data_IF_718331970415
#
_entry.id   IF_718331970415
#
_cell.length_a   1.000
_cell.length_b   1.000
_cell.length_c   1.000
_cell.angle_alpha   90.00
_cell.angle_beta   90.00
_cell.angle_gamma   90.00
#
_symmetry.space_group_name_H-M   'P 1'
#
loop_
_entity.id
_entity.type
_entity.pdbx_description
1 polymer ?
#
# COMPACT_ATOMS: atom_id res chain seq x y z
N UNK A 1 8.87 -1.13 -1.76
CA UNK A 1 10.34 0.08 -1.82
C UNK A 1 11.39 -1.44 -1.76
N UNK A 2 12.14 -1.68 -1.97
CA UNK A 2 13.36 -2.58 -2.27
C UNK A 2 14.29 -2.32 -1.11
N UNK A 3 14.86 -2.62 0.45
CA UNK A 3 16.23 -2.21 0.51
C UNK A 3 17.37 -2.56 -0.02
N UNK A 4 18.40 -1.32 0.68
CA UNK A 4 19.55 -1.69 -0.70
C UNK A 4 20.11 -3.27 0.23
N UNK A 5 21.04 -4.21 -1.03
CA UNK A 5 21.25 -5.21 -0.93
C UNK A 5 22.24 -5.20 0.65
N UNK A 6 22.29 -6.11 1.40
CA UNK A 6 22.99 -5.86 2.82
C UNK A 6 22.80 -4.67 3.90
N UNK A 7 21.45 -4.07 3.68
CA UNK A 7 20.93 -3.40 4.57
C UNK A 7 20.88 -3.78 5.92
N UNK A 8 21.59 -2.90 6.93
CA UNK A 8 21.82 -3.79 8.36
C UNK A 8 20.26 -3.06 9.30
N UNK A 9 19.50 -3.46 9.68
CA UNK A 9 18.85 -2.68 10.46
C UNK A 9 19.44 -2.51 11.77
N UNK A 10 18.49 -1.17 12.44
CA UNK A 10 19.32 -0.83 13.66
C UNK A 10 19.40 -1.65 15.12
N UNK A 11 18.53 -3.29 14.95
CA UNK A 11 18.57 -3.92 15.91
C UNK A 11 20.18 -4.65 15.65
N UNK A 12 20.46 -4.62 14.33
CA UNK A 12 21.92 -5.35 13.97
C UNK A 12 21.44 -6.32 12.95
N UNK A 13 20.10 -6.64 12.65
CA UNK A 13 19.36 -7.60 11.29
C UNK A 13 20.30 -6.86 9.86
N UNK A 14 21.19 -7.67 9.75
CA UNK A 14 21.11 -7.76 8.02
C UNK A 14 20.37 -8.12 7.46
N UNK A 15 19.60 -8.00 6.33
CA UNK A 15 19.14 -8.22 5.42
C UNK A 15 19.67 -8.57 4.34
N UNK A 16 20.06 -9.82 4.33
CA UNK A 16 20.64 -11.11 3.17
C UNK A 16 19.90 -10.75 1.88
N UNK A 17 19.32 -10.14 1.13
CA UNK A 17 18.31 -10.07 -0.14
C UNK A 17 19.65 -9.83 -0.98
N UNK A 18 19.87 -10.93 -1.81
CA UNK A 18 20.75 -11.37 -3.25
C UNK A 18 19.87 -10.11 -4.29
N UNK A 19 20.88 -9.70 -5.32
CA UNK A 19 19.97 -8.65 -6.40
C UNK A 19 18.90 -10.06 -6.98
N UNK A 20 19.29 -11.38 -7.10
CA UNK A 20 18.47 -12.53 -7.41
C UNK A 20 16.52 -12.39 -6.69
N UNK A 21 16.74 -12.39 -5.58
CA UNK A 21 16.02 -12.31 -4.20
C UNK A 21 15.19 -11.08 -4.59
N UNK A 22 15.66 -10.06 -5.00
CA UNK A 22 14.71 -8.63 -5.35
C UNK A 22 14.35 -8.72 -6.87
N UNK A 23 14.61 -9.66 -7.62
CA UNK A 23 14.49 -9.84 -9.24
C UNK A 23 13.54 -10.97 -9.05
N UNK A 24 13.37 -11.88 -8.24
CA UNK A 24 12.46 -13.00 -7.78
C UNK A 24 10.79 -12.77 -6.79
N UNK A 25 10.87 -11.25 -6.33
CA UNK A 25 9.93 -10.30 -5.66
C UNK A 25 9.43 -9.96 -6.69
N UNK A 26 10.17 -9.42 -7.99
CA UNK A 26 9.48 -8.75 -8.86
C UNK A 26 8.36 -9.63 -9.75
N UNK A 27 8.95 -11.00 -9.89
CA UNK A 27 8.06 -12.11 -10.43
C UNK A 27 6.93 -12.62 -9.80
N UNK A 28 7.00 -12.77 -8.21
CA UNK A 28 5.90 -12.82 -7.30
C UNK A 28 4.92 -12.65 -7.58
N UNK A 29 3.96 -12.81 -8.14
CA UNK A 29 2.10 -12.83 -8.28
C UNK A 29 1.81 -12.90 -6.42
N UNK A 30 1.80 -12.24 -5.86
CA UNK A 30 1.15 -12.23 -4.73
C UNK A 30 -0.22 -12.08 -4.91
N UNK A 31 -0.74 -13.31 -3.55
CA UNK A 31 -1.99 -13.78 -3.55
C UNK A 31 -3.68 -12.59 -3.65
N UNK A 32 -2.33 -11.51 -2.56
CA UNK A 32 -3.63 -10.55 -2.59
C UNK A 32 -2.22 -9.74 -2.64
N UNK A 33 -3.46 -8.01 -3.02
CA UNK A 33 -2.35 -6.74 -2.74
C UNK A 33 -3.95 -5.50 -2.66
N UNK A 34 -2.88 -4.77 -1.61
CA UNK A 34 -4.14 -3.53 -1.31
C UNK A 34 -3.15 -2.79 -1.92
N UNK A 35 -3.46 -1.41 -2.90
CA UNK A 35 -3.87 0.42 -3.10
C UNK A 35 -4.61 0.67 -2.51
N UNK A 36 -4.30 2.07 -2.08
CA UNK A 36 -4.91 3.00 -1.86
C UNK A 36 -5.37 4.17 -2.71
N UNK A 37 -6.29 4.27 -2.41
CA UNK A 37 -7.11 5.69 -4.03
C UNK A 37 -6.78 6.90 -3.68
N UNK A 38 -7.03 7.05 -1.59
CA UNK A 38 -7.05 8.46 -1.60
C UNK A 38 -5.44 9.10 -0.31
N UNK A 39 -5.49 9.98 -1.15
CA UNK A 39 -4.34 10.81 -0.36
C UNK A 39 -4.48 11.34 1.17
N UNK A 40 -6.16 11.58 1.49
CA UNK A 40 -6.43 11.55 2.93
C UNK A 40 -6.28 10.60 4.12
N UNK A 41 -7.60 9.61 2.92
CA UNK A 41 -7.45 8.54 3.70
C UNK A 41 -8.20 8.81 5.06
N UNK A 42 -7.66 7.63 6.32
CA UNK A 42 -8.05 7.92 7.77
C UNK A 42 -7.69 9.35 8.51
N UNK A 43 -8.44 9.92 8.95
CA UNK A 43 -8.23 11.28 9.43
C UNK A 43 -6.70 11.19 10.53
N UNK A 44 -5.82 11.66 10.37
CA UNK A 44 -4.26 11.39 10.91
C UNK A 44 -3.48 12.65 10.46
N UNK A 45 -2.41 12.84 11.21
CA UNK A 45 -1.41 13.86 10.56
C UNK A 45 -0.57 13.57 9.17
N UNK A 46 -1.18 12.49 8.87
CA UNK A 46 -0.81 11.70 7.46
C UNK A 46 -1.57 12.15 6.16
N UNK A 47 -2.83 12.48 6.81
CA UNK A 47 -4.09 13.16 5.66
C UNK A 47 -3.90 14.21 5.34
N UNK A 48 -3.25 15.32 6.40
CA UNK A 48 -2.44 16.39 5.73
C UNK A 48 -1.34 16.57 4.83
N UNK A 49 -0.91 15.64 5.23
CA UNK A 49 0.90 15.94 4.95
C UNK A 49 0.91 15.29 3.70
N UNK A 50 0.05 13.75 3.33
CA UNK A 50 -0.24 13.36 1.90
C UNK A 50 -1.20 14.12 0.52
N UNK A 51 -2.06 14.96 1.29
CA UNK A 51 -3.02 15.71 1.02
C UNK A 51 -2.44 16.88 0.26
N UNK A 52 -1.18 17.22 1.40
CA UNK A 52 -0.75 18.59 0.55
C UNK A 52 0.15 18.49 -0.48
N UNK A 53 0.83 16.73 -0.30
CA UNK A 53 1.79 16.52 -1.49
C UNK A 53 1.05 16.28 -2.73
N UNK A 54 0.25 16.15 -3.16
CA UNK A 54 -0.17 15.37 -4.03
C UNK A 54 -1.67 17.42 -4.57
N UNK A 55 -1.11 17.96 -3.84
CA UNK A 55 -1.89 19.35 -4.33
C UNK A 55 -0.57 20.04 -5.02
N UNK A 56 0.40 19.71 -4.30
CA UNK A 56 1.97 20.50 -4.68
C UNK A 56 2.37 20.06 -5.52
N UNK A 57 1.89 18.63 -6.06
CA UNK A 57 2.56 17.87 -7.18
C UNK A 57 1.40 18.17 -8.21
N UNK A 58 0.62 17.98 -8.17
CA UNK A 58 -0.47 18.27 -9.28
C UNK A 58 -1.12 16.90 -9.87
N UNK A 59 -0.94 15.95 -8.99
CA UNK A 59 -1.23 14.33 -9.50
C UNK A 59 -3.11 14.50 -8.97
N UNK A 60 -4.01 14.38 -10.33
CA UNK A 60 -4.90 14.22 -10.25
C UNK A 60 -5.08 12.34 -10.35
N UNK A 61 -4.53 12.02 -10.66
CA UNK A 61 -5.16 10.57 -10.88
C UNK A 61 -4.94 10.00 -9.16
N UNK A 62 -6.29 8.63 -9.26
CA UNK A 62 -6.44 8.32 -8.21
C UNK A 62 -5.20 7.61 -7.33
N UNK A 63 -4.84 7.99 -6.27
CA UNK A 63 -3.60 7.79 -5.63
C UNK A 63 -3.47 7.77 -3.73
N UNK A 64 -2.48 7.14 -3.36
CA UNK A 64 -2.52 7.35 -1.79
C UNK A 64 -1.61 8.25 -1.16
N UNK A 65 -1.25 9.38 -2.04
CA UNK A 65 -0.31 10.15 -1.45
C UNK A 65 1.22 10.16 -1.95
N UNK A 66 1.63 8.88 -2.52
CA UNK A 66 2.51 9.06 -2.50
C UNK A 66 2.77 8.09 -4.17
N UNK A 67 1.73 7.07 -4.49
CA UNK A 67 2.07 6.25 -5.72
C UNK A 67 0.64 6.02 -5.85
N UNK A 68 0.47 6.24 -7.40
CA UNK A 68 -0.81 6.47 -8.07
C UNK A 68 -1.47 4.84 -7.64
N UNK A 69 -2.71 4.54 -7.97
CA UNK A 69 -3.13 3.41 -8.12
C UNK A 69 -3.45 2.67 -9.35
N UNK A 70 -2.98 3.42 -10.52
CA UNK A 70 -2.85 2.83 -11.65
C UNK A 70 -1.36 1.57 -11.24
N UNK A 71 -0.21 2.45 -11.44
CA UNK A 71 1.25 1.73 -10.56
C UNK A 71 0.31 0.63 -9.69
N UNK A 72 -0.20 0.90 -8.66
CA UNK A 72 -0.20 -0.14 -8.22
C UNK A 72 -1.03 -1.16 -8.27
N UNK A 73 -1.71 -1.57 -9.25
CA UNK A 73 -2.74 -2.45 -9.67
C UNK A 73 -2.16 -2.80 -11.13
N UNK A 74 -1.02 -2.13 -11.78
CA UNK A 74 -0.23 -3.26 -13.26
C UNK A 74 0.35 -4.39 -12.86
N UNK A 75 0.80 -4.67 -11.52
CA UNK A 75 1.99 -5.77 -11.53
C UNK A 75 0.90 -6.64 -11.33
N UNK A 76 -0.66 -6.93 -11.14
CA UNK A 76 -1.42 -7.88 -10.73
C UNK A 76 -2.15 -8.63 -12.26
N UNK A 77 -1.99 -9.72 -13.02
CA UNK A 77 -2.55 -10.11 -13.68
C UNK A 77 -4.16 -10.32 -13.29
N UNK A 78 -4.86 -9.38 -12.15
CA UNK A 78 -6.06 -9.55 -11.65
C UNK A 78 -6.23 -8.07 -11.74
N UNK A 79 -6.03 -7.14 -12.35
CA UNK A 79 -6.29 -5.45 -12.16
C UNK A 79 -7.84 -5.34 -12.59
N UNK A 80 -8.67 -6.38 -13.16
CA UNK A 80 -9.73 -6.46 -13.05
C UNK A 80 -10.63 -6.97 -11.63
N UNK A 81 -10.04 -7.62 -11.06
CA UNK A 81 -10.42 -8.21 -9.69
C UNK A 81 -10.76 -7.43 -8.37
N UNK A 82 -9.66 -6.04 -8.40
CA UNK A 82 -9.80 -4.93 -7.59
C UNK A 82 -11.42 -4.48 -7.21
N UNK A 83 -11.84 -4.70 -6.08
CA UNK A 83 -12.71 -3.84 -5.09
C UNK A 83 -12.25 -3.47 -3.55
N UNK A 84 -13.39 -2.64 -3.04
CA UNK A 84 -13.36 -1.26 -2.38
C UNK A 84 -13.88 -2.74 -0.97
N UNK A 85 -14.01 -4.19 -1.12
CA UNK A 85 -13.63 -5.10 0.25
C UNK A 85 -12.81 -5.19 0.63
N UNK A 86 -12.32 -5.02 1.99
CA UNK A 86 -11.07 -5.48 2.78
C UNK A 86 -11.01 -6.84 2.92
N UNK A 87 -12.38 -7.55 2.59
CA UNK A 87 -12.26 -9.30 2.12
C UNK A 87 -11.93 -9.54 0.84
N UNK A 88 -11.81 -8.24 -0.09
CA UNK A 88 -11.34 -8.77 -1.36
C UNK A 88 -9.87 -8.96 -1.41
N UNK A 89 -8.98 -10.18 -2.20
CA UNK A 89 -7.45 -10.84 -2.26
C UNK A 89 -6.80 -9.22 -2.85
N UNK A 90 -7.54 -8.58 -3.81
CA UNK A 90 -7.51 -7.24 -4.15
C UNK A 90 -8.08 -6.28 -3.65
N UNK A 91 -7.29 -5.27 -3.10
CA UNK A 91 -8.35 -4.13 -1.92
C UNK A 91 -8.07 -3.13 -2.74
N UNK A 92 -8.53 -2.35 -2.87
CA UNK A 92 -8.43 -0.88 -4.02
C UNK A 92 -9.60 -0.10 -2.14
N UNK A 93 -8.50 0.47 -1.33
CA UNK A 93 -8.27 1.20 -0.40
C UNK A 93 -8.55 2.02 -0.33
N UNK A 94 -9.61 3.27 0.39
CA UNK A 94 -10.42 4.58 0.38
C UNK A 94 -8.86 4.82 1.65
N UNK A 95 -7.37 4.53 1.20
CA UNK A 95 -6.80 4.75 2.38
C UNK A 95 -5.23 5.75 1.79
N UNK A 96 -4.71 6.49 2.63
CA UNK A 96 -3.46 6.82 2.34
C UNK A 96 -2.11 5.87 2.23
N UNK A 97 -0.95 6.36 1.67
CA UNK A 97 -0.11 5.26 1.77
C UNK A 97 0.42 4.88 3.43
N UNK A 98 0.45 5.90 4.17
CA UNK A 98 0.30 5.64 6.03
C UNK A 98 -0.49 4.95 6.29
N UNK A 99 -1.49 4.85 6.18
CA UNK A 99 -2.58 3.96 6.51
C UNK A 99 -2.90 2.15 5.96
N UNK A 100 -2.19 1.90 4.85
CA UNK A 100 -2.47 1.02 4.21
C UNK A 100 -1.09 -0.13 5.10
N UNK A 101 -0.56 0.46 5.68
CA UNK A 101 0.46 -0.46 6.84
C UNK A 101 -0.60 -0.77 8.05
N UNK A 102 -1.77 -0.40 8.59
CA UNK A 102 -2.31 -0.49 9.76
C UNK A 102 -1.71 0.64 10.48
N UNK A 103 -1.53 1.28 10.29
CA UNK A 103 -0.73 2.20 10.94
C UNK A 103 -1.16 3.13 11.90
N UNK A 104 -2.86 3.49 11.29
CA UNK A 104 -3.54 4.61 11.86
C UNK A 104 -5.08 3.63 12.37
N UNK A 105 -5.28 1.69 12.05
CA UNK A 105 -6.23 1.17 12.56
C UNK A 105 -7.14 1.13 11.60
N UNK A 106 -7.95 0.77 11.85
CA UNK A 106 -8.91 0.82 11.08
C UNK A 106 -10.23 2.11 10.90
N UNK A 107 -10.28 2.69 9.87
CA UNK A 107 -11.83 3.35 9.57
C UNK A 107 -13.16 2.90 10.64
N UNK A 108 -13.89 3.75 10.68
CA UNK A 108 -15.55 3.31 11.42
C UNK A 108 -16.14 3.03 11.01
N UNK A 109 -16.25 3.92 9.87
CA UNK A 109 -17.40 3.95 8.80
C UNK A 109 -17.50 3.69 7.73
N UNK A 110 -16.39 2.80 7.30
CA UNK A 110 -16.22 2.58 5.85
C UNK A 110 -15.34 1.13 5.98
N UNK A 111 -16.47 0.49 5.06
CA UNK A 111 -15.40 -1.16 4.65
C UNK A 111 -14.23 -0.70 3.55
N UNK A 112 -14.14 0.53 2.97
CA UNK A 112 -13.05 0.54 2.55
C UNK A 112 -11.55 1.29 3.23
N UNK A 113 -11.87 1.20 4.09
CA UNK A 113 -10.71 1.86 5.31
C UNK A 113 -10.60 0.60 6.00
N UNK A 114 -10.32 -0.44 6.08
CA UNK A 114 -9.87 -1.17 7.16
C UNK A 114 -9.10 -2.06 6.69
N UNK A 115 -7.12 -1.26 6.56
CA UNK A 115 -6.46 -2.34 6.62
C UNK A 115 -5.78 -2.98 7.72
N UNK A 116 -6.01 -3.39 8.84
CA UNK A 116 -5.72 -4.16 9.85
C UNK A 116 -6.70 -5.15 9.62
N UNK A 117 -8.07 -5.38 8.99
CA UNK A 117 -8.56 -6.71 8.72
C UNK A 117 -8.09 -6.93 7.49
N UNK A 118 -7.67 -6.10 6.38
CA UNK A 118 -7.31 -6.99 5.11
C UNK A 118 -5.75 -8.26 5.75
N UNK A 119 -5.18 -7.33 6.86
CA UNK A 119 -4.04 -8.07 6.74
C UNK A 119 -4.42 -9.25 7.97
N UNK A 120 -5.01 -9.04 8.19
CA UNK A 120 -5.23 -10.73 9.28
C UNK A 120 -6.06 -11.37 8.78
N UNK A 121 -7.00 -11.14 7.53
CA UNK A 121 -7.32 -12.49 6.79
C UNK A 121 -6.03 -12.41 5.33
N UNK A 122 -4.98 -12.04 5.71
CA UNK A 122 -4.40 -12.38 4.35
C UNK A 122 -2.72 -12.73 4.46
N UNK A 123 -2.39 -12.98 5.97
CA UNK A 123 -1.51 -13.12 6.29
C UNK A 123 -1.46 -14.92 7.03
#
# INVERSE_FOLDING_TARGET
MSLAPNYVAKDGTTTSYTMNHVLSSRNMSPNGRMCGISPTGLLSQYSLVLTLLVDATQTEQPNDGFVESSSCTSHSSQQHSYSEGFSSNYYLANLNHADTSCRNGNGWLSRSKQPCLYYKDKM
#
